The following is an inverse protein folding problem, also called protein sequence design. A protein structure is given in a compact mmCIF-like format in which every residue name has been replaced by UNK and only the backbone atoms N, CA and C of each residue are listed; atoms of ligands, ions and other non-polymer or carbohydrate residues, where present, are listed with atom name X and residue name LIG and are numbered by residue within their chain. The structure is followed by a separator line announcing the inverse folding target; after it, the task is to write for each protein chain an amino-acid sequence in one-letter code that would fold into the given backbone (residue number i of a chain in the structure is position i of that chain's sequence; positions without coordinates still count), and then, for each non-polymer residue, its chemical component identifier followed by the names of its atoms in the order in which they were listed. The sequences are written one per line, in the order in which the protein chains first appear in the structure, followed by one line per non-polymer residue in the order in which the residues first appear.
data_IF_945892237645
#
_entry.id   IF_945892237645
#
_cell.length_a   1.000
_cell.length_b   1.000
_cell.length_c   1.000
_cell.angle_alpha   90.00
_cell.angle_beta   90.00
_cell.angle_gamma   90.00
#
_symmetry.space_group_name_H-M   'P 1'
#
loop_
_entity.id
_entity.type
_entity.pdbx_description
1 polymer ?
#
# COMPACT_ATOMS: atom_id res chain seq x y z
N UNK A 1 -30.57 31.65 -5.67
CA UNK A 1 -29.62 31.69 -6.81
C UNK A 1 -29.14 30.02 -7.68
N UNK A 2 -29.78 29.83 -8.62
CA UNK A 2 -29.04 28.23 -9.13
C UNK A 2 -27.82 28.39 -9.92
N UNK A 3 -26.82 28.04 -9.35
CA UNK A 3 -25.57 27.49 -9.81
C UNK A 3 -25.28 26.86 -10.53
N UNK A 4 -24.85 26.63 -12.02
CA UNK A 4 -23.93 25.45 -12.53
C UNK A 4 -22.72 24.73 -12.21
N UNK A 5 -22.68 23.41 -11.47
CA UNK A 5 -21.58 22.88 -10.85
C UNK A 5 -21.00 21.42 -11.73
N UNK A 6 -19.73 21.16 -11.72
CA UNK A 6 -19.88 20.33 -12.30
C UNK A 6 -19.66 19.04 -11.45
N UNK A 7 -19.78 17.71 -11.43
CA UNK A 7 -19.60 16.47 -10.71
C UNK A 7 -18.92 15.73 -11.31
N UNK A 8 -18.16 14.99 -10.81
CA UNK A 8 -17.53 13.71 -11.66
C UNK A 8 -17.44 12.96 -10.68
N UNK A 9 -17.97 11.77 -10.89
CA UNK A 9 -18.46 10.79 -10.00
C UNK A 9 -17.46 9.45 -11.13
N UNK A 10 -16.76 8.26 -10.39
CA UNK A 10 -16.44 6.80 -11.23
C UNK A 10 -17.81 5.81 -11.42
N UNK A 11 -17.58 5.01 -12.51
CA UNK A 11 -18.14 4.22 -12.61
C UNK A 11 -19.02 3.60 -11.76
N UNK A 12 -17.48 2.85 -11.31
CA UNK A 12 -17.77 1.96 -9.35
C UNK A 12 -18.90 2.57 -8.55
N UNK A 13 -18.74 4.23 -8.58
CA UNK A 13 -19.82 4.58 -7.71
C UNK A 13 -21.50 4.68 -7.89
N UNK A 14 -21.19 5.27 -9.60
CA UNK A 14 -22.59 5.01 -9.97
C UNK A 14 -23.09 3.75 -9.54
N UNK A 15 -22.06 2.47 -10.26
CA UNK A 15 -23.18 0.94 -9.95
C UNK A 15 -23.22 0.67 -8.44
N UNK A 16 -22.28 0.97 -7.48
CA UNK A 16 -22.97 1.03 -6.17
C UNK A 16 -23.66 1.71 -5.76
N UNK A 17 -24.34 3.15 -6.47
CA UNK A 17 -25.50 3.62 -5.94
C UNK A 17 -26.57 3.21 -6.33
N UNK A 18 -26.07 2.31 -7.54
CA UNK A 18 -27.84 1.58 -8.50
C UNK A 18 -27.55 0.37 -7.77
N UNK A 19 -26.66 -0.32 -7.10
CA UNK A 19 -26.54 -2.21 -6.64
C UNK A 19 -27.29 -2.20 -5.37
N UNK A 20 -27.28 -1.72 -4.78
CA UNK A 20 -28.02 -1.35 -3.37
C UNK A 20 -27.41 -0.63 -2.35
N UNK A 21 -27.96 0.04 -1.29
CA UNK A 21 -27.14 0.97 -0.64
C UNK A 21 -26.77 -0.64 0.59
N UNK A 22 -25.74 -0.88 0.39
CA UNK A 22 -24.66 -1.73 1.58
C UNK A 22 -24.39 -0.70 2.46
N UNK A 23 -25.29 -0.78 3.61
CA UNK A 23 -24.92 0.19 4.81
C UNK A 23 -23.37 -0.84 5.73
N UNK A 24 -23.72 0.40 6.75
CA UNK A 24 -22.04 -0.09 7.56
C UNK A 24 -21.78 -1.39 7.55
N UNK A 25 -22.54 -2.27 8.15
CA UNK A 25 -23.11 -3.63 8.80
C UNK A 25 -22.48 -4.88 7.45
N UNK A 26 -22.57 -4.42 6.35
CA UNK A 26 -22.09 -5.20 5.01
C UNK A 26 -20.92 -6.27 5.30
N UNK A 27 -19.98 -5.21 5.71
CA UNK A 27 -18.42 -5.91 5.91
C UNK A 27 -18.89 -7.26 6.96
N UNK A 28 -19.54 -6.80 8.20
CA UNK A 28 -19.78 -8.24 8.66
C UNK A 28 -20.75 -9.45 8.40
N UNK A 29 -21.77 -9.03 7.55
CA UNK A 29 -22.68 -9.53 7.22
C UNK A 29 -22.20 -10.81 6.60
N UNK A 30 -21.06 -10.90 5.79
CA UNK A 30 -20.47 -12.32 4.89
C UNK A 30 -21.64 -12.17 3.62
N UNK A 31 -21.74 -11.39 3.13
CA UNK A 31 -22.13 -10.90 1.62
C UNK A 31 -21.23 -10.37 1.06
N UNK A 32 -21.04 -11.04 -0.38
CA UNK A 32 -20.14 -10.48 -1.29
C UNK A 32 -20.26 -9.36 -1.74
N UNK A 33 -19.10 -8.75 -1.45
CA UNK A 33 -18.77 -6.83 -2.35
C UNK A 33 -19.10 -6.97 -4.29
N UNK A 34 -19.66 -8.26 -4.50
CA UNK A 34 -19.70 -8.02 -5.76
C UNK A 34 -21.29 -7.32 -6.59
N UNK A 35 -20.83 -6.65 -7.52
CA UNK A 35 -22.03 -5.87 -8.17
C UNK A 35 -22.33 -6.87 -9.49
N UNK A 36 -23.69 -7.26 -9.46
CA UNK A 36 -24.14 -7.76 -10.68
C UNK A 36 -24.26 -7.30 -11.85
N UNK A 37 -23.23 -8.06 -12.94
CA UNK A 37 -23.15 -7.62 -14.25
C UNK A 37 -24.61 -7.08 -15.04
N UNK A 38 -25.38 -7.07 -14.96
CA UNK A 38 -26.93 -6.86 -15.06
C UNK A 38 -27.34 -5.24 -14.43
N UNK A 39 -26.61 -4.66 -13.57
CA UNK A 39 -26.33 -3.85 -13.29
C UNK A 39 -25.39 -2.85 -13.89
N UNK A 40 -24.08 -3.27 -13.92
CA UNK A 40 -22.80 -2.88 -14.77
C UNK A 40 -23.13 -2.48 -16.27
N UNK A 41 -23.75 -3.73 -16.70
CA UNK A 41 -24.32 -3.33 -18.32
C UNK A 41 -25.50 -2.25 -18.41
N UNK A 42 -26.21 -1.95 -17.23
CA UNK A 42 -27.37 -1.15 -17.39
C UNK A 42 -26.88 0.09 -17.42
N UNK A 43 -25.73 0.26 -16.41
CA UNK A 43 -25.17 1.55 -16.30
C UNK A 43 -24.24 2.08 -17.64
N UNK A 44 -23.34 0.78 -18.16
CA UNK A 44 -22.46 1.23 -19.29
C UNK A 44 -23.36 1.56 -20.80
N UNK A 45 -24.28 1.47 -20.75
CA UNK A 45 -25.94 1.58 -21.45
C UNK A 45 -25.78 2.93 -21.61
N UNK A 46 -26.48 3.15 -19.98
CA UNK A 46 -26.84 5.05 -20.19
C UNK A 46 -25.82 5.68 -20.12
N UNK A 47 -24.37 5.51 -19.18
CA UNK A 47 -23.45 6.41 -19.48
C UNK A 47 -22.70 6.75 -21.07
N UNK A 48 -22.68 5.54 -21.60
CA UNK A 48 -22.97 5.60 -23.25
C UNK A 48 -23.99 6.92 -23.90
N UNK A 49 -24.99 6.41 -23.35
CA UNK A 49 -26.12 7.61 -23.88
C UNK A 49 -25.68 9.14 -23.49
N UNK A 50 -25.61 9.10 -22.21
CA UNK A 50 -25.22 10.46 -21.87
C UNK A 50 -24.00 11.35 -22.30
N UNK A 51 -23.09 9.93 -22.49
CA UNK A 51 -21.76 10.31 -23.28
C UNK A 51 -22.42 11.34 -25.49
N UNK A 52 -23.19 10.47 -25.84
CA UNK A 52 -23.91 10.24 -27.11
C UNK A 52 -24.91 11.74 -26.91
N UNK A 53 -25.45 12.12 -26.03
CA UNK A 53 -26.33 13.20 -25.60
C UNK A 53 -25.37 14.35 -25.35
N UNK A 54 -23.81 14.01 -25.37
CA UNK A 54 -23.31 15.42 -24.52
C UNK A 54 -23.36 15.92 -23.74
N UNK A 55 -24.46 14.93 -22.81
CA UNK A 55 -24.64 15.20 -21.53
C UNK A 55 -23.50 14.81 -20.55
N UNK A 56 -22.67 13.92 -20.49
CA UNK A 56 -21.70 13.14 -19.89
C UNK A 56 -20.27 13.17 -20.84
N UNK A 57 -19.07 13.41 -19.93
CA UNK A 57 -17.65 13.31 -20.54
C UNK A 57 -17.18 12.05 -19.57
N UNK A 58 -16.00 11.40 -20.30
CA UNK A 58 -15.56 10.27 -20.15
C UNK A 58 -13.72 10.44 -19.95
N UNK A 59 -13.62 10.62 -18.37
CA UNK A 59 -12.44 10.69 -18.34
C UNK A 59 -11.67 10.15 -17.54
N UNK A 60 -10.29 9.75 -18.18
CA UNK A 60 -9.98 8.46 -17.64
C UNK A 60 -8.72 8.72 -16.84
N UNK A 61 -8.97 8.03 -15.53
CA UNK A 61 -7.88 7.91 -14.41
C UNK A 61 -6.71 7.86 -14.43
N UNK A 62 -6.18 7.51 -13.26
CA UNK A 62 -5.02 6.75 -12.91
C UNK A 62 -5.69 5.40 -12.44
N UNK A 63 -4.77 3.97 -12.54
CA UNK A 63 -5.16 2.99 -11.51
C UNK A 63 -3.31 2.48 -11.57
N UNK A 64 -3.11 2.87 -9.78
CA UNK A 64 -2.19 2.64 -9.35
C UNK A 64 -1.88 1.19 -8.76
N UNK A 65 -1.16 0.22 -9.22
CA UNK A 65 -1.14 -1.26 -8.19
C UNK A 65 0.13 -1.39 -7.80
N UNK A 66 0.47 -1.25 -6.39
CA UNK A 66 1.58 -1.43 -5.71
C UNK A 66 2.03 -2.98 -5.82
N UNK A 67 3.02 -3.14 -5.41
CA UNK A 67 3.57 -5.01 -5.45
C UNK A 67 2.88 -5.53 -6.73
N UNK A 68 3.27 -4.97 -7.84
CA UNK A 68 1.90 -5.78 -8.90
C UNK A 68 2.92 -7.00 -9.35
N UNK A 69 4.17 -8.06 -8.75
CA UNK A 69 4.55 -9.07 -8.66
C UNK A 69 3.57 -10.18 -8.23
N UNK A 70 2.44 -9.61 -6.88
CA UNK A 70 2.02 -10.45 -6.37
C UNK A 70 0.94 -10.73 -7.58
N UNK A 71 1.04 -10.45 -8.26
CA UNK A 71 -0.34 -10.59 -9.87
C UNK A 71 -0.13 -12.01 -10.39
N UNK A 72 -0.79 -12.96 -10.60
CA UNK A 72 -0.71 -13.49 -11.29
C UNK A 72 -1.02 -13.73 -12.90
N UNK A 73 -0.75 -14.58 -14.04
CA UNK A 73 -0.88 -14.52 -15.38
C UNK A 73 -2.40 -14.06 -15.59
N UNK A 74 -3.39 -14.51 -14.63
CA UNK A 74 -4.75 -14.28 -15.60
C UNK A 74 -5.33 -12.77 -15.20
N UNK A 75 -4.81 -12.21 -13.90
CA UNK A 75 -4.94 -10.57 -13.81
C UNK A 75 -3.89 -9.73 -14.52
N UNK A 76 -2.81 -10.40 -15.00
CA UNK A 76 -1.79 -9.54 -16.50
C UNK A 76 -2.53 -10.15 -17.93
N UNK A 77 -3.25 -11.24 -17.80
CA UNK A 77 -3.98 -11.20 -19.61
C UNK A 77 -5.26 -10.24 -19.17
N UNK A 78 -5.86 -10.17 -18.03
CA UNK A 78 -6.82 -8.94 -17.67
C UNK A 78 -6.84 -7.29 -18.15
N UNK A 79 -5.05 -7.40 -17.32
CA UNK A 79 -4.95 -5.82 -17.89
C UNK A 79 -4.57 -5.49 -19.29
N UNK A 80 -3.61 -6.89 -19.67
CA UNK A 80 -3.40 -6.46 -20.90
C UNK A 80 -4.73 -5.86 -21.94
N UNK A 81 -5.94 -6.89 -21.70
CA UNK A 81 -6.98 -6.37 -22.39
C UNK A 81 -7.49 -4.76 -22.13
N UNK A 82 -7.94 -5.17 -20.70
CA UNK A 82 -8.04 -3.75 -20.46
C UNK A 82 -7.56 -2.22 -20.86
N UNK A 83 -5.92 -2.19 -21.47
CA UNK A 83 -5.45 -1.10 -21.71
C UNK A 83 -5.56 -1.56 -23.51
N UNK A 84 -6.02 -2.60 -24.05
CA UNK A 84 -6.37 -1.54 -25.01
C UNK A 84 -8.29 -1.36 -25.35
N UNK A 85 -8.76 -1.30 -24.16
CA UNK A 85 -9.92 0.34 -24.43
C UNK A 85 -9.48 1.28 -24.65
N UNK A 86 -9.95 1.96 -25.69
CA UNK A 86 -9.80 3.60 -25.22
C UNK A 86 -9.97 5.00 -24.53
N UNK A 87 -10.58 3.63 -23.26
CA UNK A 87 -11.76 4.67 -22.29
C UNK A 87 -10.17 4.23 -20.66
N UNK A 88 -9.40 3.45 -21.43
CA UNK A 88 -8.71 2.71 -20.16
C UNK A 88 -8.08 3.77 -19.23
N UNK A 89 -7.63 3.70 -17.49
CA UNK A 89 -7.33 4.48 -17.44
C UNK A 89 -5.46 4.01 -17.38
N UNK A 90 -4.61 5.00 -17.23
CA UNK A 90 -3.26 5.21 -17.18
C UNK A 90 -2.97 4.19 -16.15
N UNK A 91 -2.34 3.42 -16.73
CA UNK A 91 -1.71 2.39 -15.35
C UNK A 91 -0.46 2.64 -14.95
N UNK A 92 -0.64 2.93 -14.18
CA UNK A 92 1.05 3.28 -13.16
C UNK A 92 1.02 1.67 -12.53
N UNK A 93 2.59 0.87 -12.16
CA UNK A 93 2.62 -0.24 -11.31
C UNK A 93 3.98 0.17 -10.84
N UNK A 94 4.03 -0.43 -9.57
CA UNK A 94 5.16 -0.65 -8.77
C UNK A 94 5.61 -1.90 -8.49
N UNK A 95 6.91 -2.00 -7.88
CA UNK A 95 7.64 -3.42 -7.51
C UNK A 95 9.09 -3.07 -7.79
N UNK A 96 9.25 -3.67 -5.88
CA UNK A 96 10.63 -4.01 -5.48
C UNK A 96 11.44 -5.54 -5.55
N UNK A 97 10.98 -5.82 -6.37
CA UNK A 97 11.70 -7.05 -7.13
C UNK A 97 11.92 -6.99 -8.70
N UNK A 98 13.54 -7.08 -8.38
CA UNK A 98 14.16 -7.35 -9.91
C UNK A 98 14.01 -8.32 -10.26
N UNK A 99 14.31 -9.66 -10.21
CA UNK A 99 13.84 -11.14 -10.98
C UNK A 99 12.88 -11.95 -10.00
N UNK A 100 11.36 -12.26 -10.51
CA UNK A 100 10.66 -12.94 -9.53
C UNK A 100 10.01 -13.68 -10.80
N UNK A 101 9.40 -15.02 -10.18
CA UNK A 101 8.32 -16.24 -10.97
C UNK A 101 7.07 -15.14 -11.55
N UNK A 102 6.90 -15.41 -12.22
CA UNK A 102 5.12 -14.77 -12.82
C UNK A 102 4.66 -16.11 -11.77
N UNK A 103 3.24 -15.84 -11.36
CA UNK A 103 2.72 -16.36 -10.55
C UNK A 103 1.45 -17.22 -11.43
N UNK A 104 1.47 -18.15 -11.14
CA UNK A 104 0.59 -19.07 -12.06
C UNK A 104 1.56 -19.76 -13.18
N UNK A 105 2.61 -19.65 -13.31
CA UNK A 105 3.50 -20.57 -14.23
C UNK A 105 5.06 -20.73 -13.70
N UNK A 106 5.74 -21.85 -14.40
CA UNK A 106 7.38 -22.03 -13.73
C UNK A 106 8.15 -20.72 -14.54
N UNK A 107 8.05 -19.49 -15.04
CA UNK A 107 8.64 -18.68 -15.58
C UNK A 107 9.01 -18.24 -14.71
N UNK A 108 10.94 -17.50 -14.49
CA UNK A 108 10.96 -15.87 -14.14
C UNK A 108 11.00 -15.32 -15.17
N UNK A 109 10.46 -14.07 -14.53
CA UNK A 109 10.63 -12.90 -15.20
C UNK A 109 11.20 -11.38 -14.60
N UNK A 110 11.95 -10.39 -15.50
CA UNK A 110 12.05 -8.60 -14.85
C UNK A 110 10.79 -9.03 -14.12
N UNK A 111 10.79 -8.22 -12.52
CA UNK A 111 9.75 -7.78 -11.99
C UNK A 111 8.39 -9.24 -11.75
N UNK A 112 8.42 -10.09 -12.29
CA UNK A 112 7.25 -11.33 -12.14
C UNK A 112 5.83 -10.54 -13.19
N UNK A 113 6.46 -9.71 -14.21
CA UNK A 113 5.74 -9.27 -15.54
C UNK A 113 5.81 -10.22 -16.61
N UNK A 114 4.53 -10.74 -17.35
CA UNK A 114 5.07 -11.79 -18.42
C UNK A 114 5.88 -10.35 -19.77
N UNK A 115 6.29 -10.92 -20.14
CA UNK A 115 7.46 -10.28 -21.09
C UNK A 115 6.30 -9.49 -22.52
N UNK A 116 5.30 -9.51 -22.65
CA UNK A 116 4.41 -9.13 -23.96
C UNK A 116 3.87 -7.81 -22.90
N UNK A 117 3.73 -7.89 -21.68
CA UNK A 117 2.93 -6.72 -21.11
C UNK A 117 4.22 -5.88 -20.85
N UNK A 118 5.48 -6.41 -20.28
CA UNK A 118 6.91 -5.61 -19.87
C UNK A 118 7.10 -4.99 -20.97
N UNK A 119 7.18 -5.37 -22.05
CA UNK A 119 7.45 -4.92 -23.67
C UNK A 119 6.67 -3.87 -23.99
N UNK A 120 5.36 -3.34 -23.33
CA UNK A 120 4.47 -2.26 -23.44
C UNK A 120 5.09 -0.91 -22.37
N UNK A 121 5.13 -1.49 -21.39
CA UNK A 121 5.94 -0.15 -20.27
C UNK A 121 6.64 0.17 -19.94
N UNK A 122 6.79 1.65 -19.54
CA UNK A 122 7.76 2.35 -19.78
C UNK A 122 8.26 2.23 -17.93
N UNK A 123 9.40 1.95 -18.26
CA UNK A 123 9.96 1.79 -16.87
C UNK A 123 10.42 2.50 -16.10
N UNK A 124 10.23 3.68 -15.02
CA UNK A 124 10.88 3.76 -14.06
C UNK A 124 11.74 3.65 -13.50
N UNK A 125 12.82 4.17 -12.97
CA UNK A 125 13.68 3.59 -11.73
C UNK A 125 14.07 4.88 -10.98
N UNK A 126 13.42 4.49 -9.41
CA UNK A 126 13.49 5.28 -8.58
C UNK A 126 15.15 5.15 -7.57
N UNK A 127 15.59 6.01 -7.64
CA UNK A 127 17.03 5.89 -6.33
C UNK A 127 16.32 5.78 -4.58
N UNK A 128 17.23 5.41 -4.04
CA UNK A 128 17.28 5.43 -2.25
C UNK A 128 17.06 6.69 -2.37
N UNK A 129 16.91 7.52 -1.26
CA UNK A 129 17.16 9.21 -0.69
C UNK A 129 18.32 9.11 -0.29
N UNK A 130 18.93 10.36 -0.25
CA UNK A 130 20.01 10.66 0.37
C UNK A 130 19.77 11.06 2.21
N UNK A 131 20.73 11.22 2.84
CA UNK A 131 20.67 11.89 3.98
C UNK A 131 19.87 13.37 4.18
N UNK A 132 19.70 14.08 3.63
CA UNK A 132 19.11 15.49 3.30
C UNK A 132 17.72 15.14 2.67
N UNK A 133 17.82 14.17 2.06
CA UNK A 133 15.74 14.45 1.49
C UNK A 133 15.54 13.43 2.53
N UNK A 134 15.88 12.46 3.21
CA UNK A 134 15.33 12.01 4.35
C UNK A 134 15.13 12.39 5.80
N UNK A 135 15.80 13.93 5.72
CA UNK A 135 15.43 14.81 6.73
C UNK A 135 14.48 15.99 6.12
N UNK A 136 14.54 16.15 5.09
CA UNK A 136 13.37 17.34 4.48
C UNK A 136 12.23 16.79 4.67
N UNK A 137 11.60 14.90 4.55
CA UNK A 137 10.22 14.31 4.10
C UNK A 137 10.07 14.28 5.78
N UNK A 138 11.49 14.01 6.61
CA UNK A 138 10.69 13.70 7.85
C UNK A 138 10.08 14.64 8.92
N UNK A 139 11.01 16.26 8.26
CA UNK A 139 10.19 17.50 8.74
C UNK A 139 8.87 17.78 8.27
N UNK A 140 8.95 18.04 7.08
CA UNK A 140 7.15 17.66 6.18
C UNK A 140 6.26 16.63 6.93
N UNK A 141 6.35 15.61 6.91
CA UNK A 141 5.77 15.04 7.97
C UNK A 141 5.17 15.15 9.69
N UNK A 142 6.76 15.85 10.18
CA UNK A 142 5.95 16.07 11.59
C UNK A 142 5.42 17.45 11.08
N UNK A 143 5.54 18.71 10.28
CA UNK A 143 4.64 19.89 10.38
C UNK A 143 2.98 18.72 10.25
N UNK A 144 2.84 18.28 9.08
CA UNK A 144 1.71 17.96 8.60
C UNK A 144 1.29 16.53 10.12
N UNK A 145 1.70 15.72 10.74
CA UNK A 145 1.43 15.24 11.99
C UNK A 145 1.47 16.37 13.39
N UNK A 146 1.85 18.00 13.08
CA UNK A 146 1.43 18.55 14.12
C UNK A 146 2.25 18.57 15.30
N UNK A 147 3.22 17.72 15.55
CA UNK A 147 4.74 17.01 16.41
C UNK A 147 5.62 18.37 16.35
N UNK A 148 6.23 18.86 17.10
CA UNK A 148 7.31 19.53 17.19
C UNK A 148 8.43 18.46 18.24
N UNK A 149 9.64 18.26 17.21
CA UNK A 149 10.69 17.90 17.52
C UNK A 149 11.64 18.16 18.37
N UNK A 150 12.89 18.47 18.98
CA UNK A 150 14.00 18.92 18.95
C UNK A 150 15.22 19.01 17.82
N UNK A 151 16.06 20.08 17.67
CA UNK A 151 17.18 19.28 16.64
C UNK A 151 17.65 18.46 16.64
N UNK A 152 18.15 17.93 17.78
CA UNK A 152 18.92 16.67 18.07
C UNK A 152 17.68 15.33 18.11
N UNK A 153 16.54 15.32 18.38
CA UNK A 153 15.33 14.34 18.12
C UNK A 153 15.31 14.08 16.35
N UNK A 154 15.39 15.09 15.51
CA UNK A 154 15.20 15.54 14.20
C UNK A 154 16.15 14.41 13.79
N UNK A 155 17.94 14.87 14.19
CA UNK A 155 18.91 14.21 13.50
C UNK A 155 18.88 12.66 14.04
N UNK A 156 18.71 12.67 15.26
CA UNK A 156 18.53 10.66 15.76
C UNK A 156 17.62 10.27 14.84
N UNK A 157 16.11 10.52 14.45
CA UNK A 157 15.53 10.04 13.64
C UNK A 157 15.48 10.05 12.18
N UNK A 158 15.93 10.96 11.31
CA UNK A 158 17.09 10.74 10.11
C UNK A 158 17.90 10.05 10.59
N UNK A 159 19.03 9.68 11.06
CA UNK A 159 19.79 8.28 11.02
C UNK A 159 19.27 6.93 11.60
N UNK A 160 18.07 7.06 11.89
CA UNK A 160 17.47 5.84 12.24
C UNK A 160 16.42 5.56 10.90
N UNK A 161 16.20 6.38 10.16
CA UNK A 161 15.65 6.65 8.70
C UNK A 161 16.56 6.27 7.94
N UNK A 162 17.87 6.56 7.88
CA UNK A 162 19.03 5.88 6.87
C UNK A 162 19.53 4.17 7.55
N UNK A 163 19.04 4.00 8.68
CA UNK A 163 19.69 2.25 8.99
C UNK A 163 18.54 1.67 8.59
N UNK A 164 17.10 2.30 8.98
CA UNK A 164 16.30 1.05 8.72
C UNK A 164 15.38 1.58 7.32
N UNK A 165 14.27 2.37 7.79
CA UNK A 165 13.33 2.65 6.55
C UNK A 165 12.21 3.93 7.04
N UNK A 166 12.57 5.12 5.93
CA UNK A 166 11.67 6.18 5.88
C UNK A 166 10.03 5.63 6.42
N UNK A 167 9.73 4.50 6.10
CA UNK A 167 8.48 4.15 6.48
C UNK A 167 8.79 3.82 8.59
N UNK A 168 8.97 3.23 8.74
CA UNK A 168 9.43 3.19 9.71
C UNK A 168 10.11 4.58 11.10
N UNK A 169 10.38 5.27 10.46
CA UNK A 169 11.11 6.51 11.02
C UNK A 169 9.79 7.35 11.25
N UNK A 170 9.02 7.16 9.78
CA UNK A 170 7.52 8.07 10.16
C UNK A 170 6.58 7.46 11.18
N UNK A 171 6.41 6.30 11.11
CA UNK A 171 5.72 5.60 12.15
C UNK A 171 5.94 5.70 13.87
N UNK A 172 7.98 6.06 14.00
CA UNK A 172 8.39 6.70 15.32
C UNK A 172 7.87 7.90 15.86
N UNK A 173 7.25 9.41 14.96
CA UNK A 173 6.88 10.64 15.15
C UNK A 173 5.56 10.33 15.76
N UNK A 174 4.69 9.75 15.36
CA UNK A 174 3.57 9.47 15.65
C UNK A 174 3.87 8.59 17.97
N UNK A 175 4.28 7.87 17.10
CA UNK A 175 5.01 7.17 19.10
C UNK A 175 5.80 8.15 19.76
N UNK A 176 6.75 9.17 19.43
CA UNK A 176 7.23 9.76 20.40
C UNK A 176 6.45 10.69 20.55
N UNK A 177 5.67 11.47 19.88
CA UNK A 177 4.81 12.44 20.17
C UNK A 177 3.74 11.79 21.46
N UNK A 178 3.38 10.36 21.34
CA UNK A 178 2.55 10.12 22.45
C UNK A 178 3.57 9.63 23.79
N UNK A 179 4.74 9.27 23.69
CA UNK A 179 5.46 9.42 24.41
C UNK A 179 6.13 10.48 25.18
N UNK A 180 6.48 11.92 24.17
CA UNK A 180 6.48 13.25 24.95
C UNK A 180 5.35 13.65 25.94
N UNK A 181 4.39 13.25 25.57
CA UNK A 181 2.85 13.80 25.81
C UNK A 181 2.64 12.92 27.07
N UNK A 182 2.92 11.30 27.27
CA UNK A 182 3.01 11.00 28.59
C UNK A 182 3.55 11.44 29.21
N UNK A 183 5.06 12.51 29.34
CA UNK A 183 5.70 13.07 30.12
C UNK A 183 5.75 14.19 30.28
N UNK A 184 4.49 14.71 29.68
CA UNK A 184 3.82 16.19 29.80
C UNK A 184 4.71 17.20 29.38
N UNK A 185 5.53 16.92 28.05
CA UNK A 185 6.49 17.36 26.68
C UNK A 185 5.34 18.08 25.98
N UNK A 186 5.77 19.33 25.31
CA UNK A 186 5.19 19.83 24.30
C UNK A 186 5.71 19.65 23.08
N UNK A 187 7.55 19.82 23.30
CA UNK A 187 8.40 18.71 22.60
C UNK A 187 8.76 17.52 22.60
N UNK A 188 8.96 16.73 21.33
CA UNK A 188 9.42 15.42 20.98
C UNK A 188 11.40 15.68 21.94
N UNK A 189 11.52 14.70 22.44
CA UNK A 189 13.41 14.95 23.02
C UNK A 189 13.84 13.70 22.61
N UNK A 190 15.47 13.45 22.08
CA UNK A 190 15.82 12.56 21.74
C UNK A 190 15.49 10.87 22.95
N UNK A 191 14.81 11.53 24.05
CA UNK A 191 14.48 10.19 24.97
C UNK A 191 13.34 9.52 24.50
N UNK A 192 12.34 10.44 24.07
CA UNK A 192 11.30 9.99 23.69
C UNK A 192 11.41 9.08 22.53
N UNK A 193 12.51 9.64 21.30
CA UNK A 193 12.29 8.76 19.91
C UNK A 193 13.32 7.54 20.70
N UNK A 194 13.89 7.07 21.83
CA UNK A 194 15.18 6.42 22.03
C UNK A 194 14.46 5.20 22.58
N UNK A 195 13.34 5.83 23.18
CA UNK A 195 12.00 4.99 23.93
C UNK A 195 11.50 3.80 22.87
N UNK A 196 10.77 4.96 22.05
CA UNK A 196 9.91 4.23 21.15
C UNK A 196 10.94 3.57 20.21
N UNK A 197 11.82 3.69 20.14
CA UNK A 197 12.81 2.78 19.10
C UNK A 197 13.11 1.24 19.80
N UNK A 198 13.02 1.42 20.93
CA UNK A 198 13.73 0.30 22.03
C UNK A 198 12.54 -0.32 22.15
N UNK A 199 10.81 -0.30 21.93
CA UNK A 199 9.50 -0.70 22.04
C UNK A 199 9.26 -1.12 21.04
N UNK A 200 9.16 -0.78 19.65
CA UNK A 200 8.83 -1.32 18.65
C UNK A 200 9.90 -1.09 17.77
N UNK A 201 10.26 -2.73 17.45
CA UNK A 201 11.43 -2.71 16.63
C UNK A 201 11.10 -2.86 15.36
N UNK A 202 12.16 -2.90 13.95
CA UNK A 202 12.11 -2.61 12.36
C UNK A 202 12.10 -3.98 12.30
N UNK A 203 11.85 -4.04 10.72
CA UNK A 203 11.72 -5.28 10.06
C UNK A 203 13.04 -6.36 10.55
N UNK A 204 14.32 -5.89 10.38
CA UNK A 204 15.77 -6.13 10.33
C UNK A 204 16.15 -7.04 12.03
N UNK A 205 15.69 -5.36 12.84
CA UNK A 205 16.00 -5.79 14.71
C UNK A 205 15.13 -7.27 14.62
N UNK A 206 13.64 -7.01 14.34
CA UNK A 206 12.40 -8.00 14.69
C UNK A 206 13.00 -9.38 14.04
N UNK A 207 13.44 -9.41 12.81
CA UNK A 207 14.02 -10.76 12.12
C UNK A 207 15.44 -11.32 13.01
N UNK A 208 16.04 -10.74 13.20
CA UNK A 208 17.08 -10.82 14.45
C UNK A 208 16.65 -11.58 15.45
N UNK A 209 16.14 -10.81 15.84
CA UNK A 209 15.82 -11.17 17.10
C UNK A 209 14.58 -12.49 17.29
N UNK A 210 14.25 -13.03 16.62
CA UNK A 210 13.91 -14.21 16.08
C UNK A 210 14.42 -15.48 15.92
N UNK A 211 15.93 -14.77 15.33
CA UNK A 211 16.76 -16.16 15.02
C UNK A 211 17.48 -15.75 16.12
N UNK A 212 17.84 -14.88 17.03
CA UNK A 212 18.60 -15.17 18.40
C UNK A 212 17.95 -16.24 19.20
N UNK A 213 16.70 -15.86 19.83
CA UNK A 213 15.85 -16.64 20.23
C UNK A 213 15.32 -18.12 19.50
N UNK A 214 15.82 -18.62 18.51
CA UNK A 214 15.05 -19.67 17.46
C UNK A 214 15.06 -21.23 18.47
N UNK A 215 16.07 -20.90 19.55
CA UNK A 215 16.14 -21.64 20.36
C UNK A 215 14.50 -21.83 21.58
N UNK A 216 14.27 -20.70 21.62
CA UNK A 216 13.04 -20.36 22.85
C UNK A 216 11.80 -20.39 22.10
N UNK A 217 11.92 -20.30 20.62
CA UNK A 217 10.49 -20.20 19.71
C UNK A 217 10.49 -21.03 18.98
N UNK A 218 11.11 -22.40 18.93
CA UNK A 218 10.92 -23.43 18.20
C UNK A 218 10.80 -24.40 19.93
N UNK A 219 9.07 -24.81 19.05
CA UNK A 219 8.75 -25.54 19.72
C UNK A 219 9.34 -27.11 20.79
N UNK A 220 10.14 -26.52 22.34
CA UNK A 220 9.90 -27.78 22.61
C UNK A 220 9.18 -28.93 22.47
N UNK A 221 9.36 -29.55 21.83
CA UNK A 221 8.42 -30.97 21.38
C UNK A 221 8.65 -31.24 23.08
N UNK A 222 7.37 -31.60 23.10
CA UNK A 222 6.96 -32.03 24.84
C UNK A 222 7.18 -33.39 24.29
N UNK A 223 7.90 -34.01 25.94
CA UNK A 223 8.98 -35.44 25.80
C UNK A 223 8.00 -36.83 25.37
N UNK A 224 7.75 -37.31 24.41
CA UNK A 224 6.88 -38.33 24.42
C UNK A 224 7.94 -39.77 24.23
N UNK A 225 8.41 -40.21 25.10
CA UNK A 225 9.17 -41.79 24.99
C UNK A 225 8.03 -42.30 24.32
N UNK A 226 8.53 -42.65 23.11
CA UNK A 226 8.51 -43.72 22.40
C UNK A 226 8.32 -44.20 20.77
N UNK A 227 9.24 -44.56 20.76
CA UNK A 227 9.72 -46.42 20.45
C UNK A 227 11.10 -46.62 19.80
N UNK A 228 11.87 -47.16 20.84
CA UNK A 228 12.14 -48.65 20.34
C UNK A 228 12.89 -49.38 18.78
N UNK A 229 13.82 -49.16 18.36
CA UNK A 229 14.24 -50.49 17.57
C UNK A 229 13.59 -50.84 16.39
N UNK A 230 14.51 -50.96 14.85
CA UNK A 230 14.42 -51.41 13.40
C UNK A 230 14.43 -50.73 12.90
#
# INVERSE_FOLDING_TARGET
KRQEVVHTVSLHEIDVINSRTQGFLALFAGDTGEIRAEIREQIDTKVSEWKEEGKAEIIPGVLFIDEVHMLDIECFSFLNRALENDLAPILVVATNRGITKIRGTEFKSPHGIPIDLLDRLLIIHTTPYDEREIKAILEIRCEEEDVELTDNAKDLLCKIGCETSLRYAIQLISAASLAASKRKSAKVDIQDVSKVYAMFLDVKRSTQFLVDYQSDYMFNEVGGEDAMVA
#
